data_IF_825490767674
#
_entry.id   IF_825490767674
#
_cell.length_a   1.000
_cell.length_b   1.000
_cell.length_c   1.000
_cell.angle_alpha   90.00
_cell.angle_beta   90.00
_cell.angle_gamma   90.00
#
_symmetry.space_group_name_H-M   'P 1'
#
loop_
_entity.id
_entity.type
_entity.pdbx_description
1 polymer ?
#
# COMPACT_ATOMS: atom_id res chain seq x y z
N UNK A 1 14.88 -12.59 0.17
CA UNK A 1 14.09 -11.93 1.03
C UNK A 1 13.19 -11.71 0.00
N UNK A 2 12.09 -12.39 -0.92
CA UNK A 2 11.22 -12.10 -2.12
C UNK A 2 10.20 -11.34 -1.25
N UNK A 3 9.91 -10.21 -1.43
CA UNK A 3 8.97 -9.15 -0.97
C UNK A 3 8.00 -9.40 -2.68
N UNK A 4 6.85 -9.50 -2.01
CA UNK A 4 5.54 -9.31 -3.24
C UNK A 4 4.66 -8.30 -2.59
N UNK A 5 3.69 -7.55 -3.48
CA UNK A 5 2.62 -7.44 -3.48
C UNK A 5 1.52 -7.54 -4.63
N UNK A 6 0.27 -7.67 -4.80
CA UNK A 6 -0.73 -7.68 -5.24
C UNK A 6 -2.00 -6.79 -5.19
N UNK A 7 -2.16 -6.49 -5.92
CA UNK A 7 -3.53 -5.49 -6.09
C UNK A 7 -4.69 -6.39 -7.55
N UNK A 8 -5.74 -6.45 -6.29
CA UNK A 8 -6.76 -7.42 -7.13
C UNK A 8 -8.13 -6.56 -6.44
N UNK A 9 -8.88 -5.79 -7.75
CA UNK A 9 -10.19 -5.69 -7.90
C UNK A 9 -11.13 -6.81 -7.63
N UNK A 10 -11.90 -7.00 -6.62
CA UNK A 10 -12.52 -8.21 -6.03
C UNK A 10 -13.78 -8.07 -6.18
N UNK A 11 -14.19 -6.44 -6.34
CA UNK A 11 -16.00 -5.79 -6.25
C UNK A 11 -16.14 -4.37 -7.38
N UNK A 12 -17.38 -4.62 -7.45
CA UNK A 12 -17.44 -2.98 -7.46
C UNK A 12 -16.62 -2.00 -6.60
N UNK A 13 -15.97 -1.56 -6.58
CA UNK A 13 -15.69 -0.18 -5.56
C UNK A 13 -14.67 -0.80 -4.25
N UNK A 14 -14.12 -2.75 -4.66
CA UNK A 14 -13.67 -2.87 -3.46
C UNK A 14 -12.13 -3.77 -4.15
N UNK A 15 -11.48 -3.65 -3.52
CA UNK A 15 -10.11 -4.61 -3.81
C UNK A 15 -9.33 -5.01 -2.57
N UNK A 16 -8.75 -6.14 -3.06
CA UNK A 16 -7.52 -6.71 -2.02
C UNK A 16 -6.47 -6.38 -2.19
N UNK A 17 -5.86 -5.73 -1.29
CA UNK A 17 -4.28 -5.92 -1.46
C UNK A 17 -3.38 -7.19 -0.54
N UNK A 18 -2.66 -7.93 -1.26
CA UNK A 18 -1.91 -9.16 -0.03
C UNK A 18 -0.48 -8.60 -0.60
N UNK A 19 0.10 -9.11 0.45
CA UNK A 19 1.64 -8.90 1.10
C UNK A 19 2.03 -9.98 1.29
N UNK A 20 2.96 -10.45 0.63
CA UNK A 20 3.86 -11.41 0.93
C UNK A 20 5.60 -11.40 1.14
N UNK A 21 5.92 -11.96 2.24
CA UNK A 21 7.46 -11.99 2.71
C UNK A 21 8.16 -12.96 2.96
N UNK A 22 8.76 -13.94 1.73
CA UNK A 22 8.92 -15.51 2.32
C UNK A 22 7.76 -15.91 2.40
N UNK A 23 7.75 -16.65 3.79
CA UNK A 23 6.45 -17.74 3.69
C UNK A 23 5.25 -16.95 4.66
N UNK A 24 5.61 -15.73 5.19
CA UNK A 24 4.32 -14.88 5.61
C UNK A 24 3.83 -14.22 4.61
N UNK A 25 1.75 -13.77 4.71
CA UNK A 25 1.65 -13.09 4.47
C UNK A 25 0.58 -12.44 5.01
N UNK A 26 -0.20 -11.69 4.57
CA UNK A 26 -1.29 -10.71 4.91
C UNK A 26 -2.34 -9.91 3.93
N UNK A 27 -3.64 -10.26 4.12
CA UNK A 27 -4.14 -9.70 3.14
C UNK A 27 -4.96 -8.42 3.81
N UNK A 28 -5.50 -7.45 2.83
CA UNK A 28 -5.64 -6.15 3.58
C UNK A 28 -7.30 -6.07 2.51
N UNK A 29 -8.53 -6.08 2.93
CA UNK A 29 -9.55 -5.31 1.75
C UNK A 29 -10.03 -4.02 1.66
N UNK A 30 -10.34 -3.51 0.59
CA UNK A 30 -10.22 -2.22 1.00
C UNK A 30 -11.64 -1.36 0.07
N UNK A 31 -12.23 -0.42 -0.16
CA UNK A 31 -13.31 0.29 -0.08
C UNK A 31 -13.45 1.27 -0.95
N UNK A 32 -13.49 1.75 -2.07
CA UNK A 32 -13.34 3.28 -2.64
C UNK A 32 -13.67 4.12 -2.11
N UNK A 33 -13.98 4.06 -0.76
CA UNK A 33 -13.75 5.80 -0.03
C UNK A 33 -12.48 6.29 0.37
N UNK A 34 -11.73 5.39 0.05
CA UNK A 34 -10.27 5.97 0.01
C UNK A 34 -9.69 5.66 -1.43
N UNK A 35 -8.78 6.40 -2.01
CA UNK A 35 -7.83 6.33 -3.19
C UNK A 35 -6.68 5.24 -2.40
N UNK A 36 -7.32 3.78 -2.00
CA UNK A 36 -6.08 3.06 -1.42
C UNK A 36 -4.97 2.74 -2.44
N UNK A 37 -5.16 2.11 -2.98
CA UNK A 37 -4.07 1.91 -4.43
C UNK A 37 -3.31 3.12 -4.57
N UNK A 38 -3.08 4.67 -4.62
CA UNK A 38 -2.81 5.47 -4.60
C UNK A 38 -2.02 5.83 -3.39
N UNK A 39 -2.78 5.72 -2.32
CA UNK A 39 -2.51 5.97 -0.97
C UNK A 39 -0.96 4.80 -0.74
N UNK A 40 -0.77 3.77 -1.70
CA UNK A 40 0.24 2.55 -1.15
C UNK A 40 1.22 3.17 -2.19
N UNK A 41 0.67 3.47 -3.29
CA UNK A 41 1.36 4.44 -4.20
C UNK A 41 2.64 5.30 -3.65
N UNK A 42 1.88 6.32 -3.45
CA UNK A 42 2.50 7.39 -2.54
C UNK A 42 3.49 7.35 -1.57
N UNK A 43 3.17 6.24 -0.61
CA UNK A 43 4.00 5.97 0.42
C UNK A 43 5.37 5.08 -0.46
N UNK A 44 5.49 4.66 -1.58
CA UNK A 44 6.54 4.52 -2.14
C UNK A 44 7.10 5.19 -2.85
N UNK A 45 6.68 6.39 -3.08
CA UNK A 45 7.55 7.77 -3.49
C UNK A 45 7.63 8.16 -2.23
N UNK A 46 7.16 8.66 -1.37
CA UNK A 46 8.03 9.08 -0.57
C UNK A 46 9.02 8.92 0.62
N UNK A 47 8.82 7.29 0.05
CA UNK A 47 10.24 6.56 0.98
C UNK A 47 11.42 6.73 -0.15
N UNK A 48 10.79 6.14 -1.26
CA UNK A 48 11.79 6.76 -2.61
C UNK A 48 12.72 8.26 -2.72
N UNK A 49 11.40 9.05 -2.27
CA UNK A 49 12.26 10.09 -2.33
C UNK A 49 13.17 10.26 -1.16
N UNK A 50 13.49 9.34 0.05
CA UNK A 50 13.99 9.40 1.12
C UNK A 50 13.39 9.72 2.18
N UNK A 51 11.96 10.09 2.69
CA UNK A 51 11.75 10.25 3.45
C UNK A 51 11.96 8.97 4.79
N UNK A 52 12.24 9.39 5.85
CA UNK A 52 12.12 8.41 7.06
C UNK A 52 10.62 7.19 7.62
N UNK A 53 9.79 8.21 7.26
CA UNK A 53 8.37 7.33 7.76
C UNK A 53 7.74 7.42 6.28
N UNK A 54 6.28 6.55 5.85
CA UNK A 54 5.19 6.99 5.19
C UNK A 54 4.49 6.28 5.67
N UNK A 55 2.76 6.82 5.54
CA UNK A 55 1.91 5.91 5.77
C UNK A 55 1.08 5.40 4.20
N UNK A 56 0.27 4.74 4.61
CA UNK A 56 -0.79 4.53 2.92
C UNK A 56 -2.00 4.09 4.28
N UNK A 57 -3.35 4.21 3.64
CA UNK A 57 -4.52 4.06 4.30
C UNK A 57 -5.80 3.48 3.43
N UNK A 58 -6.02 2.48 3.89
CA UNK A 58 -6.98 1.12 3.44
C UNK A 58 -8.24 1.20 3.89
N UNK A 59 -9.01 1.86 3.26
CA UNK A 59 -10.56 1.94 4.23
C UNK A 59 -11.52 0.44 3.79
N UNK A 60 -12.00 -0.26 5.20
CA UNK A 60 -12.68 -1.46 4.78
C UNK A 60 -14.09 -0.95 5.76
N UNK A 61 -14.97 -0.34 5.03
CA UNK A 61 -16.07 -0.07 6.27
C UNK A 61 -16.87 -0.56 6.82
N UNK A 62 -16.76 -0.35 8.46
CA UNK A 62 -15.90 0.64 9.32
C UNK A 62 -14.74 1.22 9.34
N UNK A 63 -14.26 0.00 9.50
CA UNK A 63 -12.76 -0.81 9.64
C UNK A 63 -11.84 0.17 8.74
N UNK A 64 -10.55 -0.26 8.94
CA UNK A 64 -9.67 0.37 7.98
C UNK A 64 -7.93 0.04 8.56
N UNK A 65 -7.11 -0.33 7.24
CA UNK A 65 -6.37 -0.58 7.66
C UNK A 65 -4.97 0.62 7.45
N UNK A 66 -3.75 1.06 8.43
CA UNK A 66 -2.76 1.15 8.45
C UNK A 66 -1.19 0.85 7.63
N UNK A 67 -0.81 1.00 6.18
CA UNK A 67 0.63 0.50 6.18
C UNK A 67 1.21 1.33 6.75
N UNK A 68 1.83 1.53 7.91
CA UNK A 68 2.88 2.62 8.37
C UNK A 68 4.75 2.22 8.37
N UNK A 69 5.44 2.61 7.48
CA UNK A 69 6.65 2.35 7.71
C UNK A 69 6.96 4.01 8.45
N UNK A 70 8.19 3.10 9.32
CA UNK A 70 9.12 4.03 9.88
C UNK A 70 10.62 3.57 10.42
N UNK A 71 11.15 4.41 10.53
CA UNK A 71 12.91 4.32 10.60
C UNK A 71 13.75 3.73 9.58
N UNK A 72 13.12 4.29 8.35
CA UNK A 72 13.46 4.21 7.06
C UNK A 72 15.06 4.64 7.00
N UNK A 73 16.34 4.10 7.23
CA UNK A 73 17.38 4.75 7.22
C UNK A 73 17.71 4.64 6.00
N UNK A 74 18.86 6.18 5.96
CA UNK A 74 19.72 6.07 4.37
C UNK A 74 20.86 5.24 4.60
N UNK A 75 21.49 5.06 5.48
CA UNK A 75 22.32 4.65 6.02
C UNK A 75 22.51 3.07 5.19
N UNK A 76 21.62 1.74 6.07
CA UNK A 76 21.32 0.86 5.46
C UNK A 76 20.14 0.10 4.89
N UNK A 77 19.43 1.17 4.42
CA UNK A 77 18.27 1.24 3.36
C UNK A 77 17.31 0.36 4.13
N UNK A 78 17.17 -0.29 5.05
CA UNK A 78 15.85 -0.76 5.73
C UNK A 78 14.91 -0.29 6.46
N UNK A 79 14.28 -0.01 6.88
CA UNK A 79 12.65 0.49 7.35
C UNK A 79 12.49 -0.55 8.07
N UNK A 80 11.07 -0.53 9.29
CA UNK A 80 10.08 -0.65 9.95
C UNK A 80 8.58 -0.39 9.28
N UNK A 81 8.15 -1.85 8.62
CA UNK A 81 6.74 -1.67 8.32
C UNK A 81 5.28 -2.48 9.22
N UNK A 82 4.59 -1.51 9.11
CA UNK A 82 3.65 -1.90 10.65
C UNK A 82 2.18 -1.78 9.95
N UNK A 83 1.57 -3.30 9.80
CA UNK A 83 0.25 -3.29 9.27
C UNK A 83 -1.01 -3.48 10.23
N UNK A 84 -1.54 -2.03 10.33
CA UNK A 84 -2.48 -1.79 11.97
C UNK A 84 -3.57 -1.70 11.63
N UNK A 85 -4.73 -2.96 11.79
CA UNK A 85 -5.99 -2.36 11.64
C UNK A 85 -6.76 -2.14 12.34
N UNK A 86 -8.23 -0.98 12.31
CA UNK A 86 -8.85 -0.75 13.29
C UNK A 86 -10.26 -1.02 12.63
N UNK A 87 -11.45 -1.57 13.72
CA UNK A 87 -12.61 -1.79 13.76
C UNK A 87 -13.36 -0.58 13.12
N UNK A 88 -13.11 0.67 13.88
CA UNK A 88 -14.13 1.73 13.13
C UNK A 88 -13.60 3.50 12.96
N UNK A 89 -14.44 3.67 12.42
CA UNK A 89 -13.92 5.34 12.01
C UNK A 89 -13.55 5.77 13.42
N UNK A 90 -13.93 5.62 14.30
CA UNK A 90 -13.12 6.22 15.79
C UNK A 90 -12.06 5.96 16.55
N UNK A 91 -11.82 4.55 16.16
CA UNK A 91 -10.48 3.57 16.54
C UNK A 91 -9.51 4.43 15.71
N UNK A 92 -9.45 5.00 14.53
CA UNK A 92 -8.61 5.36 13.32
C UNK A 92 -8.13 6.85 14.49
N UNK A 93 -8.78 7.53 15.16
CA UNK A 93 -8.21 8.67 15.76
C UNK A 93 -7.06 8.41 16.39
N UNK A 94 -6.94 7.24 16.78
CA UNK A 94 -5.65 6.62 17.79
C UNK A 94 -5.40 5.02 17.58
N UNK A 95 -5.08 4.60 16.08
CA UNK A 95 -5.00 3.20 15.72
C UNK A 95 -3.94 2.61 16.52
N UNK A 96 -2.90 3.43 17.23
CA UNK A 96 -1.71 2.69 18.25
C UNK A 96 -2.57 2.23 19.05
N UNK A 97 -3.36 2.74 19.83
CA UNK A 97 -4.15 2.09 20.93
C UNK A 97 -4.93 1.54 20.91
N UNK A 98 -5.94 1.89 19.37
CA UNK A 98 -7.32 1.14 19.19
C UNK A 98 -7.15 -0.16 18.38
N UNK A 99 -5.88 -0.30 17.52
CA UNK A 99 -5.91 -0.58 16.60
C UNK A 99 -5.29 -2.10 17.34
N UNK A 100 -5.39 -3.30 15.75
CA UNK A 100 -5.02 -4.74 16.04
C UNK A 100 -3.30 -4.70 15.16
N UNK A 101 -2.62 -5.10 15.73
CA UNK A 101 -1.46 -5.48 14.76
C UNK A 101 -1.76 -6.58 13.88
N UNK A 102 -1.73 -6.60 12.61
CA UNK A 102 -1.81 -7.68 11.91
C UNK A 102 -0.29 -8.48 11.21
N UNK A 103 0.67 -7.68 10.87
CA UNK A 103 1.59 -7.89 10.55
C UNK A 103 3.31 -7.19 10.83
N UNK A 104 3.73 -6.72 11.28
CA UNK A 104 5.44 -6.12 11.41
C UNK A 104 6.50 -6.91 11.02
N UNK A 105 7.46 -6.07 10.40
CA UNK A 105 8.88 -6.58 10.14
C UNK A 105 9.69 -5.90 9.21
N UNK A 106 10.76 -5.71 9.50
CA UNK A 106 11.90 -4.66 8.97
C UNK A 106 11.99 -5.28 7.62
N UNK A 107 12.34 -4.45 6.35
CA UNK A 107 12.12 -4.79 4.93
C UNK A 107 13.15 -3.42 5.10
N UNK A 108 13.68 -3.99 3.16
CA UNK A 108 14.84 -2.86 2.13
C UNK A 108 13.71 -1.95 1.99
N UNK A 109 13.94 -0.93 2.10
CA UNK A 109 13.22 0.72 1.43
C UNK A 109 12.96 0.41 0.04
N UNK A 110 13.94 -0.58 -0.73
CA UNK A 110 13.80 -0.41 -2.39
C UNK A 110 13.28 -1.73 -2.69
N UNK A 111 13.22 -2.73 -1.54
CA UNK A 111 12.78 -4.13 -1.88
C UNK A 111 10.52 -3.51 -2.04
N UNK A 112 10.65 -3.15 -0.72
CA UNK A 112 8.93 -2.51 -0.99
C UNK A 112 8.57 -1.57 -2.55
N UNK A 113 9.61 -0.41 -2.55
CA UNK A 113 9.51 0.52 -3.74
C UNK A 113 9.63 -0.38 -5.06
N UNK A 114 9.96 -1.24 -5.35
CA UNK A 114 9.83 -2.52 -6.30
C UNK A 114 8.62 -2.88 -6.71
N UNK A 115 8.24 -3.94 -5.36
CA UNK A 115 7.26 -4.60 -5.11
C UNK A 115 6.07 -3.12 -5.12
N UNK A 116 6.07 -2.66 -4.49
CA UNK A 116 4.63 -1.39 -5.20
C UNK A 116 4.51 -1.43 -6.70
N UNK A 117 5.83 -0.62 -7.03
CA UNK A 117 5.75 -0.42 -8.96
C UNK A 117 5.21 -1.78 -9.52
N UNK A 118 5.94 -3.29 -9.28
CA UNK A 118 5.48 -4.06 -10.09
C UNK A 118 4.21 -4.26 -9.87
N UNK A 119 3.44 -4.30 -8.38
CA UNK A 119 1.92 -4.63 -8.18
C UNK A 119 1.20 -3.51 -9.01
N UNK A 120 2.04 -2.03 -9.61
CA UNK A 120 0.68 -1.15 -9.88
C UNK A 120 0.69 -1.62 -11.50
N UNK A 121 2.20 -1.91 -12.20
CA UNK A 121 2.26 -2.26 -13.55
C UNK A 121 1.26 -3.66 -13.81
N UNK A 122 1.38 -4.21 -12.93
CA UNK A 122 0.24 -5.73 -13.09
C UNK A 122 -1.34 -4.92 -12.67
N UNK A 123 -1.75 -4.13 -12.13
CA UNK A 123 -2.99 -3.71 -11.98
C UNK A 123 -3.43 -2.90 -13.07
N UNK A 124 -2.38 -2.20 -13.57
CA UNK A 124 -2.24 -1.14 -15.16
C UNK A 124 -2.34 -2.03 -16.11
N UNK A 125 -1.72 -3.53 -16.52
CA UNK A 125 -2.01 -4.18 -17.27
C UNK A 125 -3.22 -4.87 -17.47
N UNK A 126 -3.64 -5.06 -16.54
CA UNK A 126 -5.25 -6.05 -16.22
C UNK A 126 -6.43 -5.12 -16.36
N UNK A 127 -6.35 -4.06 -15.85
CA UNK A 127 -7.34 -2.79 -15.94
C UNK A 127 -7.37 -2.12 -16.95
N UNK A 128 -6.21 -1.61 -17.56
CA UNK A 128 -5.88 -0.06 -17.70
C UNK A 128 -6.54 1.44 -16.91
N UNK A 129 -5.99 2.55 -17.23
CA UNK A 129 -6.54 3.40 -16.30
C UNK A 129 -7.96 3.35 -16.63
N UNK A 130 -9.00 3.22 -17.64
CA UNK A 130 -10.11 3.83 -17.67
C UNK A 130 -11.31 2.64 -17.14
N UNK A 131 -10.56 1.39 -17.42
CA UNK A 131 -11.38 0.35 -16.70
C UNK A 131 -10.99 -0.22 -15.36
N UNK A 132 -10.17 0.35 -14.93
CA UNK A 132 -9.82 0.76 -13.29
C UNK A 132 -10.74 1.57 -12.66
N UNK A 133 -10.72 3.11 -13.33
CA UNK A 133 -11.93 3.96 -12.22
C UNK A 133 -12.62 3.24 -12.59
N UNK A 134 -13.22 2.64 -13.73
CA UNK A 134 -14.73 2.24 -13.93
C UNK A 134 -14.95 0.93 -12.61
N UNK A 135 -14.40 0.14 -12.74
CA UNK A 135 -14.53 -1.03 -11.23
C UNK A 135 -14.03 -0.60 -10.08
N UNK A 136 -13.22 0.06 -9.79
CA UNK A 136 -13.01 1.15 -8.64
C UNK A 136 -14.07 1.88 -8.04
N UNK A 137 -15.45 2.39 -9.28
CA UNK A 137 -16.08 3.08 -8.32
C UNK A 137 -15.88 4.60 -8.58
N UNK A 138 -14.87 5.01 -9.24
CA UNK A 138 -14.95 6.95 -9.48
C UNK A 138 -13.07 7.32 -8.94
N UNK A 139 -12.71 6.76 -8.26
CA UNK A 139 -10.56 6.99 -8.07
C UNK A 139 -9.93 6.42 -9.59
N UNK A 140 -9.22 7.22 -9.48
CA UNK A 140 -8.41 7.31 -10.94
C UNK A 140 -7.21 6.43 -10.67
N UNK A 141 -6.54 5.64 -11.72
CA UNK A 141 -5.31 5.40 -11.46
C UNK A 141 -4.24 5.84 -11.37
N UNK A 142 -3.51 5.54 -10.17
CA UNK A 142 -1.83 6.53 -9.58
C UNK A 142 -0.77 6.50 -11.09
N UNK A 143 -1.25 7.09 -12.09
CA UNK A 143 -0.32 6.95 -13.03
C UNK A 143 0.54 7.95 -13.15
N UNK A 144 0.79 9.11 -12.75
CA UNK A 144 1.77 9.88 -12.36
C UNK A 144 2.72 9.40 -11.10
N UNK A 145 2.67 8.71 -10.04
CA UNK A 145 3.22 8.25 -9.05
C UNK A 145 3.72 6.99 -9.81
N UNK A 146 3.39 6.15 -10.04
CA UNK A 146 3.60 5.16 -10.96
C UNK A 146 5.01 5.11 -11.98
N UNK A 147 4.93 6.89 -12.80
CA UNK A 147 6.14 6.89 -14.08
C UNK A 147 7.14 7.54 -13.17
N UNK A 148 6.55 8.43 -11.89
CA UNK A 148 7.86 8.90 -11.20
C UNK A 148 8.71 7.69 -10.54
N UNK A 149 8.05 6.57 -9.66
CA UNK A 149 8.73 5.69 -9.14
C UNK A 149 9.25 5.03 -10.22
N UNK A 150 8.65 4.34 -11.46
CA UNK A 150 9.32 3.90 -13.22
C UNK A 150 10.68 4.91 -12.87
N UNK A 151 10.39 5.49 -13.44
CA UNK A 151 12.22 7.14 -13.47
C UNK A 151 12.66 6.94 -12.57
N UNK A 152 12.45 6.72 -11.30
CA UNK A 152 13.39 6.59 -9.96
C UNK A 152 14.34 5.16 -10.24
N UNK A 153 13.81 4.36 -10.60
CA UNK A 153 14.18 3.07 -10.36
C UNK A 153 15.04 2.38 -11.56
N UNK A 154 14.73 3.03 -13.04
CA UNK A 154 15.23 3.24 -14.13
C UNK A 154 16.87 3.49 -14.50
#
# INVERSE_FOLDING_TARGET
>A
MELSLEWLIIGSGWAKLTFRLGEESFEVITSYLCDGLGSVVQAAVDLQGGSSSAVAFLADEPAGTYLFFSGADQADGMGYLRAVTFADWMSRENPWANGRWRWHGRIPVEAFVRAVLGMADEAAARWNPAGYEAAWGGGSFPAEQVERLRAALA
#
